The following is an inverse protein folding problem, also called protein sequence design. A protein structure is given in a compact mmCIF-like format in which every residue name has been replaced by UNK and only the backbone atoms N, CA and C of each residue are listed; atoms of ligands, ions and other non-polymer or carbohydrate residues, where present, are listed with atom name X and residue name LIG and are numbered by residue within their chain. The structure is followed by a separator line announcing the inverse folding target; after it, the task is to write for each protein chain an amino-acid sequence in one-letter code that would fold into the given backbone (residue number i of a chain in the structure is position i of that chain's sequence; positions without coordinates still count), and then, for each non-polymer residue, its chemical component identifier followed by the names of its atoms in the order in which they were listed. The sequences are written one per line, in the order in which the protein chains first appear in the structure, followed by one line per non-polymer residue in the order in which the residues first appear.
data_IF_275470886124
#
_entry.id   IF_275470886124
#
_cell.length_a   1.000
_cell.length_b   1.000
_cell.length_c   1.000
_cell.angle_alpha   90.00
_cell.angle_beta   90.00
_cell.angle_gamma   90.00
#
_symmetry.space_group_name_H-M   'P 1'
#
loop_
_entity.id
_entity.type
_entity.pdbx_description
1 polymer ?
#
# COMPACT_ATOMS: atom_id res chain seq x y z
N UNK A 1 -4.83 25.77 1.62
CA UNK A 1 -5.14 24.81 0.82
C UNK A 1 -4.85 23.69 1.76
N UNK A 2 -6.46 22.55 1.70
CA UNK A 2 -5.57 20.99 2.78
C UNK A 2 -4.77 20.42 2.22
N UNK A 3 -3.43 20.39 3.24
CA UNK A 3 -2.79 19.31 2.71
C UNK A 3 -3.00 18.29 2.89
N UNK A 4 -3.17 17.27 1.88
CA UNK A 4 -4.22 16.02 1.72
C UNK A 4 -3.38 14.78 2.66
N UNK A 5 -3.82 14.11 3.71
CA UNK A 5 -2.86 13.38 4.25
C UNK A 5 -2.71 12.30 3.40
N UNK A 6 -1.56 11.49 3.52
CA UNK A 6 -1.14 10.54 2.42
C UNK A 6 -1.14 10.67 0.68
N UNK A 7 -1.68 12.06 0.66
CA UNK A 7 -0.81 12.69 -0.79
C UNK A 7 -0.14 11.36 -2.22
N UNK A 8 0.89 10.40 -1.69
CA UNK A 8 1.38 9.84 -2.06
C UNK A 8 0.76 8.82 -2.72
N UNK A 9 -0.53 8.00 -1.95
CA UNK A 9 -1.61 7.35 -2.73
C UNK A 9 -2.65 7.82 -3.38
N UNK A 10 -2.54 7.12 -4.75
CA UNK A 10 -3.69 7.68 -5.64
C UNK A 10 -4.88 6.78 -5.03
N UNK A 11 -6.11 7.04 -4.78
CA UNK A 11 -7.25 6.32 -5.31
C UNK A 11 -7.39 5.73 -6.53
N UNK A 12 -8.17 4.69 -6.65
CA UNK A 12 -8.71 4.07 -7.92
C UNK A 12 -9.09 5.31 -8.63
N UNK A 13 -10.08 5.99 -8.03
CA UNK A 13 -10.63 7.24 -9.01
C UNK A 13 -9.80 7.89 -9.78
N UNK A 14 -8.78 8.30 -9.12
CA UNK A 14 -7.73 9.00 -9.40
C UNK A 14 -6.52 8.48 -10.41
N UNK A 15 -6.34 7.32 -10.23
CA UNK A 15 -5.75 6.18 -11.12
C UNK A 15 -6.07 6.10 -12.52
N UNK A 16 -5.21 6.03 -13.47
CA UNK A 16 -5.58 6.27 -14.60
C UNK A 16 -5.79 4.27 -15.27
N UNK A 17 -6.23 3.96 -14.42
CA UNK A 17 -6.54 2.91 -15.06
C UNK A 17 -8.11 2.01 -15.61
N UNK A 18 -8.03 1.46 -16.53
CA UNK A 18 -9.19 1.56 -17.48
C UNK A 18 -10.62 1.04 -16.94
N UNK A 19 -11.59 1.24 -16.66
CA UNK A 19 -13.25 0.74 -15.96
C UNK A 19 -13.03 -0.85 -17.01
N UNK A 20 -12.92 -1.19 -18.04
CA UNK A 20 -12.49 -2.78 -18.66
C UNK A 20 -11.55 -3.44 -17.52
N UNK A 21 -10.53 -3.10 -17.08
CA UNK A 21 -9.35 -3.53 -16.49
C UNK A 21 -9.57 -3.62 -15.17
N UNK A 22 -10.51 -3.08 -14.40
CA UNK A 22 -10.86 -3.02 -13.00
C UNK A 22 -12.17 -3.79 -12.97
N UNK A 23 -13.14 -3.83 -13.76
CA UNK A 23 -14.54 -4.85 -13.99
C UNK A 23 -13.71 -6.67 -13.81
N UNK A 24 -12.49 -6.73 -14.24
CA UNK A 24 -12.35 -8.26 -14.74
C UNK A 24 -12.13 -9.09 -12.88
N UNK A 25 -12.35 -10.17 -13.86
CA UNK A 25 -12.11 -11.18 -12.16
C UNK A 25 -10.45 -10.62 -11.52
N UNK A 26 -9.83 -10.51 -10.32
CA UNK A 26 -8.69 -10.29 -10.63
C UNK A 26 -7.70 -11.82 -10.48
N UNK A 27 -8.37 -12.91 -10.56
CA UNK A 27 -7.66 -14.42 -10.77
C UNK A 27 -7.63 -14.44 -12.29
N UNK A 28 -8.12 -13.82 -13.29
CA UNK A 28 -7.56 -14.32 -14.62
C UNK A 28 -6.86 -13.03 -14.59
N UNK A 29 -5.98 -12.15 -13.72
CA UNK A 29 -4.83 -11.43 -14.09
C UNK A 29 -3.85 -12.05 -13.70
N UNK A 30 -2.72 -12.07 -14.22
CA UNK A 30 -1.06 -12.46 -13.80
C UNK A 30 -1.04 -11.66 -12.18
N UNK A 31 -0.26 -12.38 -11.80
CA UNK A 31 0.01 -11.41 -10.31
C UNK A 31 0.94 -10.72 -10.83
N UNK A 32 2.01 -10.49 -12.08
CA UNK A 32 2.96 -9.31 -12.31
C UNK A 32 1.92 -8.04 -12.76
N UNK A 33 1.09 -8.33 -13.57
CA UNK A 33 0.05 -7.73 -14.06
C UNK A 33 -0.71 -7.21 -12.77
N UNK A 34 -0.98 -7.24 -11.83
CA UNK A 34 -1.48 -7.16 -10.87
C UNK A 34 -0.55 -6.31 -9.72
N UNK A 35 0.68 -6.56 -9.80
CA UNK A 35 1.74 -5.67 -9.02
C UNK A 35 1.73 -4.47 -9.82
N UNK A 36 1.79 -4.57 -11.22
CA UNK A 36 1.96 -3.12 -12.17
C UNK A 36 0.68 -2.44 -11.51
N UNK A 37 -0.64 -2.81 -11.87
CA UNK A 37 -1.92 -2.00 -11.68
C UNK A 37 -1.49 -1.54 -10.11
N UNK A 38 -1.60 -1.91 -8.47
CA UNK A 38 -0.68 -1.53 -7.54
C UNK A 38 0.12 -0.75 -7.63
N UNK A 39 1.41 -0.58 -8.58
CA UNK A 39 2.36 0.15 -8.62
C UNK A 39 1.46 1.63 -8.69
N UNK A 40 1.00 1.47 -9.79
CA UNK A 40 -0.36 2.55 -10.27
C UNK A 40 -1.06 3.30 -9.37
N UNK A 41 -1.60 2.97 -8.60
CA UNK A 41 -2.17 3.51 -7.06
C UNK A 41 -0.72 4.39 -6.03
N UNK A 42 0.44 4.48 -6.69
CA UNK A 42 1.21 4.86 -5.76
C UNK A 42 1.89 6.12 -6.99
N UNK A 43 2.03 7.57 -5.92
CA UNK A 43 2.98 8.59 -6.85
C UNK A 43 4.45 8.38 -7.07
N UNK A 44 5.24 7.52 -7.55
CA UNK A 44 6.10 7.57 -7.40
C UNK A 44 7.22 8.72 -7.90
N UNK A 45 7.06 9.97 -8.70
CA UNK A 45 7.25 11.63 -8.78
C UNK A 45 7.32 11.57 -7.13
N UNK A 46 6.56 11.73 -6.58
CA UNK A 46 6.70 12.20 -5.15
C UNK A 46 7.27 11.93 -3.91
N UNK A 47 8.01 10.30 -4.50
CA UNK A 47 8.50 9.49 -3.58
C UNK A 47 9.96 9.62 -3.14
N UNK A 48 10.51 10.80 -4.03
CA UNK A 48 12.02 10.64 -3.92
C UNK A 48 12.18 11.63 -2.42
N UNK A 49 13.41 10.86 -1.70
CA UNK A 49 13.85 11.48 -0.47
C UNK A 49 12.54 11.30 0.88
N UNK A 50 11.73 10.39 0.38
CA UNK A 50 11.29 9.56 1.24
C UNK A 50 11.70 8.48 2.15
N UNK A 51 11.68 8.01 3.44
CA UNK A 51 11.90 6.81 3.85
C UNK A 51 11.38 6.59 4.64
N UNK A 52 11.15 5.43 5.20
CA UNK A 52 10.14 4.32 6.39
C UNK A 52 10.79 4.07 7.25
N UNK A 53 10.38 4.59 8.62
CA UNK A 53 10.69 3.94 9.71
C UNK A 53 9.76 3.29 10.70
N UNK A 54 10.12 2.88 11.54
CA UNK A 54 9.13 2.43 12.60
C UNK A 54 9.24 3.08 14.10
N UNK A 55 8.03 3.23 14.71
CA UNK A 55 7.91 3.80 15.51
C UNK A 55 8.92 3.30 16.65
N UNK A 56 9.40 1.98 16.92
CA UNK A 56 10.34 1.06 17.87
C UNK A 56 11.62 1.21 17.65
N UNK A 57 11.87 2.53 16.61
CA UNK A 57 13.14 2.32 16.19
C UNK A 57 13.73 4.14 16.70
N UNK A 58 12.58 4.78 17.70
CA UNK A 58 13.18 6.07 17.80
C UNK A 58 13.78 6.14 19.32
N UNK A 59 15.04 6.70 18.93
CA UNK A 59 16.31 7.16 19.95
C UNK A 59 15.93 8.15 20.67
N UNK A 60 16.06 7.83 21.63
CA UNK A 60 14.90 9.03 22.79
C UNK A 60 16.36 10.14 23.21
N UNK A 61 17.70 9.76 23.18
CA UNK A 61 18.39 10.53 23.10
C UNK A 61 18.66 11.94 22.52
N UNK A 62 18.22 11.87 20.83
CA UNK A 62 18.55 12.99 20.03
C UNK A 62 16.88 12.84 19.01
N UNK A 63 16.09 12.10 19.93
CA UNK A 63 14.48 12.14 19.17
C UNK A 63 14.28 12.12 17.53
N UNK A 64 15.60 11.15 17.19
CA UNK A 64 15.40 10.14 15.80
C UNK A 64 15.04 9.43 16.25
N UNK A 65 14.87 8.58 14.03
CA UNK A 65 14.59 7.34 13.94
C UNK A 65 15.11 6.90 12.97
N UNK A 66 15.52 5.10 13.61
CA UNK A 66 16.29 4.56 12.19
C UNK A 66 15.39 4.13 11.03
N UNK A 67 15.97 4.85 9.88
CA UNK A 67 15.30 4.62 8.49
C UNK A 67 15.61 3.04 8.35
N UNK A 68 14.60 2.70 7.76
CA UNK A 68 14.53 0.67 7.61
C UNK A 68 14.98 0.64 6.28
N UNK A 69 14.42 2.00 5.20
CA UNK A 69 14.62 1.67 4.04
C UNK A 69 14.17 2.80 3.04
N UNK A 70 14.28 2.85 1.56
CA UNK A 70 13.58 3.84 1.10
C UNK A 70 11.89 3.81 0.69
N UNK A 71 11.38 4.56 0.51
CA UNK A 71 9.82 4.32 0.73
C UNK A 71 9.00 3.62 -0.71
N UNK A 72 9.91 3.75 -1.98
CA UNK A 72 9.84 2.70 -2.54
C UNK A 72 10.23 1.44 -2.70
N UNK A 73 11.05 0.75 -1.80
CA UNK A 73 11.67 -0.40 -1.91
C UNK A 73 10.12 -1.48 -1.07
N UNK A 74 10.00 -0.07 -0.02
CA UNK A 74 8.77 -0.73 1.10
C UNK A 74 7.44 -1.17 0.45
N UNK A 75 7.25 -0.09 -0.98
CA UNK A 75 6.09 -0.22 -1.61
C UNK A 75 6.41 -1.64 -2.75
N UNK A 76 7.09 -1.63 -2.83
CA UNK A 76 7.87 -3.18 -3.70
C UNK A 76 7.56 -4.57 -2.98
N UNK A 77 8.35 -4.61 -1.75
CA UNK A 77 8.22 -5.54 -1.24
C UNK A 77 6.93 -6.07 -0.15
N UNK A 78 6.06 -4.73 -0.25
CA UNK A 78 4.73 -4.50 0.25
C UNK A 78 3.66 -5.22 -0.86
N UNK A 79 3.67 -4.78 -1.89
CA UNK A 79 2.94 -5.29 -2.98
C UNK A 79 3.45 -6.55 -3.39
N UNK A 80 4.82 -7.28 -3.26
CA UNK A 80 5.12 -8.97 -3.34
C UNK A 80 4.31 -10.02 -2.05
N UNK A 81 3.91 -8.62 -0.82
CA UNK A 81 3.61 -9.68 0.33
C UNK A 81 1.85 -9.69 0.28
N UNK A 82 1.61 -8.46 0.08
CA UNK A 82 -0.13 -8.61 -0.42
C UNK A 82 -0.58 -9.83 -1.62
N UNK A 83 0.83 -10.01 -2.48
CA UNK A 83 0.34 -10.70 -3.57
C UNK A 83 0.47 -12.10 -3.66
N UNK A 84 1.37 -12.17 -2.38
CA UNK A 84 1.65 -13.40 -2.17
C UNK A 84 0.33 -14.09 -1.47
N UNK A 85 -0.23 -13.65 -0.05
CA UNK A 85 -1.33 -14.01 0.26
C UNK A 85 -2.70 -13.95 -0.64
N UNK A 86 -2.54 -13.73 -1.98
CA UNK A 86 -3.39 -13.24 -2.92
C UNK A 86 -5.00 -14.37 -2.86
N UNK A 87 -4.40 -15.60 -2.86
CA UNK A 87 -5.57 -16.96 -2.40
C UNK A 87 -6.40 -16.48 -1.24
N UNK A 88 -5.46 -16.10 -0.35
CA UNK A 88 -6.56 -16.27 0.95
C UNK A 88 -7.04 -14.82 0.89
N UNK A 89 -6.61 -13.52 0.68
CA UNK A 89 -7.80 -12.60 0.41
C UNK A 89 -8.81 -13.43 -0.35
N UNK A 90 -8.62 -13.69 -1.60
CA UNK A 90 -9.54 -13.98 -2.15
C UNK A 90 -10.90 -15.32 -1.48
N UNK A 91 -10.31 -16.53 -1.17
CA UNK A 91 -11.51 -17.25 -0.02
C UNK A 91 -12.03 -16.58 0.50
N UNK A 92 -11.00 -15.73 1.68
CA UNK A 92 -11.92 -14.72 2.55
C UNK A 92 -13.26 -13.64 1.89
N UNK A 93 -12.50 -12.94 1.03
CA UNK A 93 -13.92 -12.25 -0.05
C UNK A 93 -14.83 -12.81 -0.36
N UNK A 94 -14.94 -14.29 -0.82
CA UNK A 94 -16.12 -15.35 -0.98
C UNK A 94 -16.75 -15.73 0.08
N UNK A 95 -16.38 -15.80 1.38
CA UNK A 95 -17.14 -16.00 2.34
C UNK A 95 -18.38 -14.70 2.61
N UNK A 96 -17.75 -13.40 2.48
CA UNK A 96 -18.34 -12.64 3.52
C UNK A 96 -19.36 -11.51 2.21
N UNK A 97 -18.70 -12.16 0.81
CA UNK A 97 -19.47 -10.79 -0.37
C UNK A 97 -19.72 -12.28 -1.34
N UNK A 98 -20.86 -11.99 -2.29
CA UNK A 98 -21.29 -12.45 -2.92
C UNK A 98 -20.68 -12.45 -4.34
N UNK A 99 -19.63 -11.78 -4.30
CA UNK A 99 -19.24 -11.01 -5.85
C UNK A 99 -17.73 -11.60 -6.24
N UNK A 100 -17.25 -12.08 -7.24
CA UNK A 100 -16.12 -12.36 -7.60
C UNK A 100 -15.01 -10.81 -7.24
N UNK A 101 -14.21 -11.46 -6.78
CA UNK A 101 -13.54 -10.22 -6.68
C UNK A 101 -12.99 -9.58 -7.56
N UNK A 102 -13.00 -8.40 -7.77
CA UNK A 102 -12.65 -7.60 -9.10
C UNK A 102 -10.88 -6.94 -8.83
N UNK A 103 -10.19 -6.84 -9.93
CA UNK A 103 -9.18 -6.30 -9.81
C UNK A 103 -9.50 -4.90 -8.94
N UNK A 104 -10.81 -4.33 -8.97
CA UNK A 104 -10.98 -2.79 -8.34
C UNK A 104 -10.74 -2.99 -7.28
N UNK A 105 -11.98 -4.13 -6.63
CA UNK A 105 -11.67 -4.62 -5.03
C UNK A 105 -10.27 -4.52 -4.60
N UNK A 106 -9.46 -5.31 -5.58
CA UNK A 106 -8.22 -6.17 -4.99
C UNK A 106 -7.09 -4.66 -4.71
N UNK A 107 -7.57 -3.75 -5.78
CA UNK A 107 -6.48 -2.63 -5.62
C UNK A 107 -6.78 -1.50 -4.66
N UNK A 108 -8.35 -1.86 -4.40
CA UNK A 108 -8.98 -1.09 -3.66
C UNK A 108 -8.57 -0.99 -1.64
N UNK A 109 -8.58 -2.36 -1.79
CA UNK A 109 -8.00 -3.28 -0.40
C UNK A 109 -6.63 -2.81 -0.12
N UNK A 110 -6.20 -3.09 -0.90
CA UNK A 110 -4.48 -2.47 -1.06
C UNK A 110 -4.11 -1.09 -0.52
N UNK A 111 -4.90 -0.39 -1.13
CA UNK A 111 -5.10 1.30 -0.97
C UNK A 111 -5.34 1.41 0.54
N UNK A 112 -6.32 0.75 1.10
CA UNK A 112 -6.82 0.92 2.15
C UNK A 112 -6.14 0.30 3.35
N UNK A 113 -5.12 -1.02 2.81
CA UNK A 113 -4.07 -1.47 3.97
C UNK A 113 -3.01 -0.58 3.82
N UNK A 114 -2.42 0.41 2.81
CA UNK A 114 -1.77 1.17 3.19
C UNK A 114 -1.88 2.42 4.64
N UNK A 115 -3.02 3.38 3.57
CA UNK A 115 -3.73 4.15 4.85
C UNK A 115 -3.67 3.64 6.43
N UNK A 116 -4.06 2.31 6.40
CA UNK A 116 -4.00 2.29 7.60
C UNK A 116 -2.56 1.59 8.43
N UNK A 117 -1.69 1.44 7.62
CA UNK A 117 -0.06 1.69 8.10
C UNK A 117 0.76 2.62 7.95
N UNK A 118 0.11 3.58 7.53
CA UNK A 118 1.04 5.07 7.43
C UNK A 118 0.08 5.84 8.55
N UNK A 119 0.74 6.90 9.69
CA UNK A 119 0.06 7.26 10.41
C UNK A 119 0.13 8.52 10.46
N UNK A 120 1.49 9.32 9.66
CA UNK A 120 2.15 10.64 9.39
C UNK A 120 1.79 11.37 8.24
N UNK A 121 1.50 12.66 8.16
CA UNK A 121 1.56 13.49 7.01
C UNK A 121 2.85 13.74 6.20
N UNK A 122 2.84 13.88 5.55
CA UNK A 122 4.27 13.48 4.47
C UNK A 122 4.24 14.94 3.66
N UNK A 123 5.60 15.36 3.76
CA UNK A 123 6.24 16.67 3.36
C UNK A 123 7.80 15.92 2.44
N UNK A 124 8.51 16.68 1.79
CA UNK A 124 9.40 16.44 1.35
C UNK A 124 10.69 16.31 2.60
N UNK A 125 11.63 15.08 2.44
CA UNK A 125 12.19 14.65 3.75
C UNK A 125 11.57 14.41 4.53
N UNK A 126 10.43 14.01 5.06
CA UNK A 126 9.38 13.71 6.06
C UNK A 126 9.68 12.14 5.81
N UNK A 127 9.75 11.50 7.36
CA UNK A 127 9.43 10.33 7.68
C UNK A 127 8.25 9.42 7.81
N UNK A 128 8.18 8.90 6.93
CA UNK A 128 6.54 7.81 6.95
C UNK A 128 6.64 7.08 7.81
N UNK A 129 6.08 6.85 8.93
CA UNK A 129 6.17 6.21 9.97
C UNK A 129 4.78 4.89 10.00
N UNK A 130 5.48 3.88 9.74
CA UNK A 130 4.64 2.63 9.67
C UNK A 130 4.32 2.50 11.35
N UNK A 131 3.10 2.00 11.21
CA UNK A 131 2.62 1.28 12.74
C UNK A 131 2.94 -0.43 12.49
N UNK A 132 3.63 -0.85 13.12
CA UNK A 132 4.06 -2.26 13.54
C UNK A 132 2.96 -2.71 14.09
N UNK A 133 1.87 -3.34 13.79
CA UNK A 133 1.20 -4.22 14.31
C UNK A 133 2.33 -5.82 14.11
N UNK A 134 3.23 -5.35 15.28
CA UNK A 134 3.74 -6.68 15.90
C UNK A 134 3.17 -7.39 16.49
N UNK A 135 2.23 -7.93 15.73
CA UNK A 135 1.73 -9.51 15.70
C UNK A 135 2.10 -10.10 14.58
N UNK A 136 3.62 -10.66 14.67
CA UNK A 136 3.73 -12.22 14.06
C UNK A 136 2.40 -12.67 14.41
N UNK A 137 1.69 -13.04 12.88
CA UNK A 137 0.41 -14.15 12.74
C UNK A 137 1.03 -15.61 13.04
N UNK A 138 1.42 -16.39 14.48
CA UNK A 138 2.05 -17.48 14.74
C UNK A 138 0.70 -18.66 13.70
#
# INVERSE_FOLDING_TARGET
MSRRHNSHIIEVSDAHISEDVLAKPAYQVSKPDLKKLLAQSQYKSENQGIYIAKYSSHHENDDTYDAIGTYDDYLDQSMNDYLKHFDNTREAAKKHFHQEMTVRYFIDEYIALLHRKFENHQDPDSLVMITAYEKEID
#
